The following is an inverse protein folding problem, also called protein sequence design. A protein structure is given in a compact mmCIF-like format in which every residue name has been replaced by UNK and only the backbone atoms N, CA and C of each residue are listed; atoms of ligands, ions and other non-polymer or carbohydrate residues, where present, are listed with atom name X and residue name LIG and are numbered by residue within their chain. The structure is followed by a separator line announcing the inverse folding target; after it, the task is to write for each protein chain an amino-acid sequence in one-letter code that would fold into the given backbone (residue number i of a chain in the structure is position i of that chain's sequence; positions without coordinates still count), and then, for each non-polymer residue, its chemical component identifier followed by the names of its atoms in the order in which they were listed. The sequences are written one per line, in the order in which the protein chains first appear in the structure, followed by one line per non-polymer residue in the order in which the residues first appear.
data_IF_834833229861
#
_entry.id   IF_834833229861
#
_cell.length_a   1.000
_cell.length_b   1.000
_cell.length_c   1.000
_cell.angle_alpha   90.00
_cell.angle_beta   90.00
_cell.angle_gamma   90.00
#
_symmetry.space_group_name_H-M   'P 1'
#
loop_
_entity.id
_entity.type
_entity.pdbx_description
1 polymer ?
#
# COMPACT_ATOMS: atom_id res chain seq x y z
N UNK A 1 -17.60 9.93 -7.44
CA UNK A 1 -15.97 9.78 -7.79
C UNK A 1 -15.15 10.43 -7.06
N UNK A 2 -15.00 11.74 -7.10
CA UNK A 2 -14.26 12.64 -6.31
C UNK A 2 -14.26 13.00 -5.11
N UNK A 3 -15.50 13.04 -4.85
CA UNK A 3 -16.56 13.35 -3.42
C UNK A 3 -16.05 12.04 -2.59
N UNK A 4 -15.97 10.97 -2.75
CA UNK A 4 -15.49 9.83 -1.95
C UNK A 4 -14.22 9.82 -1.33
N UNK A 5 -13.06 9.74 -2.15
CA UNK A 5 -11.63 10.35 -2.16
C UNK A 5 -11.77 11.33 -1.42
N UNK A 6 -12.07 12.60 -1.18
CA UNK A 6 -12.04 14.02 -0.17
C UNK A 6 -12.53 13.34 0.87
N UNK A 7 -12.89 12.84 1.28
CA UNK A 7 -14.09 12.72 2.75
C UNK A 7 -12.95 11.92 3.80
N UNK A 8 -12.20 11.59 3.25
CA UNK A 8 -11.64 10.79 4.71
C UNK A 8 -10.24 11.33 5.31
N UNK A 9 -9.48 12.43 5.12
CA UNK A 9 -8.04 13.46 5.23
C UNK A 9 -8.52 13.60 6.60
N UNK A 10 -8.15 13.35 7.62
CA UNK A 10 -7.98 13.86 8.96
C UNK A 10 -6.56 15.01 8.98
N UNK A 11 -7.13 16.32 8.67
CA UNK A 11 -5.76 17.57 8.88
C UNK A 11 -6.86 18.43 9.50
N UNK A 12 -6.48 19.00 10.57
CA UNK A 12 -5.02 18.88 11.00
C UNK A 12 -5.42 19.63 12.78
N UNK A 13 -4.55 19.28 13.63
CA UNK A 13 -4.61 20.36 15.23
C UNK A 13 -3.05 20.20 15.51
N UNK A 14 -1.57 20.69 15.14
CA UNK A 14 -1.03 21.56 15.44
C UNK A 14 -1.12 22.40 16.96
N UNK A 15 -0.80 21.84 17.80
CA UNK A 15 -0.50 22.95 18.83
C UNK A 15 0.84 22.46 19.66
N UNK A 16 1.72 23.21 19.80
CA UNK A 16 2.86 23.40 20.69
C UNK A 16 3.00 23.81 22.33
N UNK A 17 3.95 23.02 23.13
CA UNK A 17 4.33 23.66 24.37
C UNK A 17 4.84 22.80 25.34
N UNK A 18 6.27 22.66 25.05
CA UNK A 18 7.52 22.45 26.26
C UNK A 18 7.00 22.29 28.22
N UNK A 19 7.69 20.94 28.35
CA UNK A 19 8.15 20.53 29.70
C UNK A 19 7.67 19.56 30.41
N UNK A 20 8.31 18.69 31.52
CA UNK A 20 9.27 18.72 32.04
C UNK A 20 9.63 17.39 32.34
N UNK A 21 10.86 16.77 32.90
CA UNK A 21 11.94 16.22 33.08
C UNK A 21 11.21 16.04 34.57
N UNK A 22 11.78 14.21 34.99
CA UNK A 22 11.71 13.53 36.22
C UNK A 22 12.01 12.31 35.84
N UNK A 23 13.05 11.46 36.82
CA UNK A 23 13.96 11.14 36.97
C UNK A 23 13.98 9.69 37.23
N UNK A 24 14.52 8.60 36.13
CA UNK A 24 15.43 7.49 37.03
C UNK A 24 15.33 6.58 37.90
N UNK A 25 15.11 5.19 37.61
CA UNK A 25 15.05 3.78 38.10
C UNK A 25 13.95 3.60 39.09
N UNK A 26 13.54 2.33 38.61
CA UNK A 26 14.20 0.87 39.58
C UNK A 26 13.80 -0.33 38.66
N UNK A 27 14.71 -1.02 38.41
CA UNK A 27 14.80 -2.67 37.86
C UNK A 27 13.64 -3.39 38.29
N UNK A 28 13.15 -4.30 37.84
CA UNK A 28 12.58 -4.91 37.36
C UNK A 28 12.54 -6.17 36.74
N UNK A 29 13.10 -7.32 36.44
CA UNK A 29 12.63 -9.11 35.75
C UNK A 29 11.37 -8.73 34.77
N UNK A 30 11.23 -9.13 33.45
CA UNK A 30 10.20 -10.48 32.67
C UNK A 30 10.69 -10.14 31.70
N UNK A 31 11.21 -11.18 31.01
CA UNK A 31 10.83 -11.63 29.95
C UNK A 31 10.66 -11.64 28.30
N UNK A 32 11.70 -11.21 28.06
CA UNK A 32 11.59 -10.59 26.63
C UNK A 32 12.50 -11.28 25.17
N UNK A 33 11.91 -12.66 25.37
CA UNK A 33 11.74 -13.88 24.41
C UNK A 33 11.07 -14.60 23.63
N UNK A 34 9.82 -14.15 24.03
CA UNK A 34 8.59 -14.95 23.44
C UNK A 34 7.67 -14.10 22.79
N UNK A 35 8.07 -12.61 22.09
CA UNK A 35 7.43 -12.11 21.40
C UNK A 35 8.20 -12.34 20.04
N UNK A 36 9.67 -12.15 20.13
CA UNK A 36 9.92 -12.18 18.87
C UNK A 36 9.84 -13.82 17.83
N UNK A 37 9.71 -14.37 18.01
CA UNK A 37 9.28 -15.73 17.49
C UNK A 37 8.31 -15.86 16.33
N UNK A 38 7.09 -15.33 17.16
CA UNK A 38 5.85 -15.25 16.41
C UNK A 38 5.71 -14.08 15.56
N UNK A 39 6.53 -12.96 15.68
CA UNK A 39 6.05 -11.70 14.50
C UNK A 39 7.66 -12.78 13.18
N UNK A 40 8.49 -13.47 13.43
CA UNK A 40 9.45 -13.82 12.42
C UNK A 40 7.98 -15.08 11.77
N UNK A 41 7.51 -16.19 12.66
CA UNK A 41 6.94 -17.11 11.88
C UNK A 41 6.27 -16.67 10.81
N UNK A 42 5.11 -15.37 11.29
CA UNK A 42 4.49 -14.65 10.26
C UNK A 42 5.13 -13.66 9.12
N UNK A 43 6.18 -13.30 9.36
CA UNK A 43 7.28 -12.68 8.10
C UNK A 43 7.50 -13.52 6.91
N UNK A 44 7.54 -15.31 7.35
CA UNK A 44 7.88 -15.68 6.75
C UNK A 44 6.36 -16.72 6.19
N UNK A 45 5.80 -16.54 7.01
CA UNK A 45 4.41 -16.95 6.11
C UNK A 45 3.76 -15.84 5.19
N UNK A 46 4.35 -14.35 5.24
CA UNK A 46 3.51 -13.34 4.33
C UNK A 46 4.75 -13.73 3.50
N UNK A 47 5.91 -13.43 3.12
CA UNK A 47 6.73 -14.53 2.12
C UNK A 47 6.31 -15.29 1.37
N UNK A 48 5.75 -15.89 1.86
CA UNK A 48 5.32 -17.59 1.18
C UNK A 48 4.41 -17.02 0.49
N UNK A 49 2.82 -16.41 0.89
CA UNK A 49 1.67 -16.12 0.63
C UNK A 49 2.16 -14.39 -0.22
N UNK A 50 2.94 -13.82 -0.42
CA UNK A 50 3.39 -12.87 -1.27
C UNK A 50 3.83 -13.47 -2.53
N UNK A 51 5.01 -14.65 -2.59
CA UNK A 51 5.41 -15.06 -3.47
C UNK A 51 4.46 -16.07 -4.36
N UNK A 52 2.97 -16.64 -3.49
CA UNK A 52 2.02 -17.49 -4.26
C UNK A 52 1.46 -16.45 -4.93
N UNK A 53 0.91 -15.14 -4.33
CA UNK A 53 0.11 -13.73 -4.87
C UNK A 53 0.44 -13.15 -6.28
N UNK A 54 1.61 -13.43 -6.26
CA UNK A 54 2.40 -12.91 -7.31
C UNK A 54 2.96 -13.60 -8.74
N UNK A 55 2.93 -14.91 -8.40
CA UNK A 55 2.93 -16.15 -9.34
C UNK A 55 1.57 -16.36 -9.72
N UNK A 56 0.85 -16.24 -9.03
CA UNK A 56 -0.96 -16.89 -9.47
C UNK A 56 -1.07 -18.47 -9.31
N UNK A 57 -0.52 -18.15 -7.89
CA UNK A 57 -0.28 -20.12 -7.74
C UNK A 57 -1.73 -20.13 -6.74
N UNK A 58 -2.60 -20.27 -7.87
CA UNK A 58 -3.94 -20.58 -7.27
C UNK A 58 -4.64 -19.37 -6.79
N UNK A 59 -4.47 -18.13 -7.39
CA UNK A 59 -5.28 -16.62 -7.21
C UNK A 59 -5.55 -16.11 -8.63
N UNK A 60 -6.45 -15.19 -8.62
CA UNK A 60 -6.76 -14.83 -9.64
C UNK A 60 -6.34 -13.30 -9.23
N UNK A 61 -5.97 -12.28 -9.97
CA UNK A 61 -5.81 -10.83 -9.74
C UNK A 61 -6.24 -9.94 -8.94
N UNK A 62 -7.89 -10.56 -9.01
CA UNK A 62 -8.93 -9.49 -7.78
C UNK A 62 -8.56 -10.21 -6.24
N UNK A 63 -7.71 -11.47 -6.49
CA UNK A 63 -8.13 -11.97 -5.19
C UNK A 63 -6.57 -11.22 -4.63
N UNK A 64 -5.36 -11.04 -5.41
CA UNK A 64 -4.02 -10.31 -4.85
C UNK A 64 -4.89 -8.90 -4.63
N UNK A 65 -5.43 -8.18 -4.89
CA UNK A 65 -6.38 -6.97 -4.58
C UNK A 65 -6.73 -7.28 -2.80
N UNK A 66 -8.04 -7.93 -3.17
CA UNK A 66 -8.33 -8.32 -2.30
C UNK A 66 -7.22 -8.66 -0.51
N UNK A 67 -6.40 -9.65 -1.10
CA UNK A 67 -5.77 -9.87 0.03
C UNK A 67 -5.01 -8.81 0.67
N UNK A 68 -4.25 -7.84 -0.33
CA UNK A 68 -3.61 -7.07 -0.21
C UNK A 68 -4.50 -5.61 0.56
N UNK A 69 -5.73 -5.22 0.16
CA UNK A 69 -6.57 -4.14 0.71
C UNK A 69 -7.07 -4.56 2.03
N UNK A 70 -7.13 -5.16 2.78
CA UNK A 70 -6.96 -6.07 4.00
C UNK A 70 -6.27 -4.83 5.03
N UNK A 71 -7.72 -3.91 6.28
CA UNK A 71 -6.90 -3.37 7.32
C UNK A 71 -6.59 -4.63 8.41
N UNK A 72 -5.52 -5.53 8.20
CA UNK A 72 -4.46 -6.05 9.50
C UNK A 72 -3.38 -6.38 9.16
N UNK A 73 -2.45 -6.43 10.61
CA UNK A 73 -1.35 -6.06 10.30
C UNK A 73 -0.79 -7.60 9.35
N UNK A 74 -0.96 -8.76 9.26
CA UNK A 74 -0.92 -9.46 8.08
C UNK A 74 -0.60 -9.49 6.83
N UNK A 75 -2.07 -8.80 6.34
CA UNK A 75 -2.22 -8.19 4.90
C UNK A 75 -1.08 -7.00 4.76
N UNK A 76 -0.84 -6.13 5.87
CA UNK A 76 0.17 -4.83 5.57
C UNK A 76 1.69 -5.95 5.54
N UNK A 77 2.12 -6.65 6.33
CA UNK A 77 3.11 -7.89 5.80
C UNK A 77 3.32 -8.20 4.24
N UNK A 78 1.96 -8.93 4.06
CA UNK A 78 2.09 -9.42 2.92
C UNK A 78 2.40 -8.60 1.90
N UNK A 79 1.52 -7.36 2.10
CA UNK A 79 1.84 -6.31 0.87
C UNK A 79 3.16 -6.06 0.86
N UNK A 80 3.54 -5.56 2.11
CA UNK A 80 5.60 -5.00 1.78
C UNK A 80 5.75 -6.11 1.31
N UNK A 81 6.30 -7.44 1.24
CA UNK A 81 6.79 -8.21 1.19
C UNK A 81 6.25 -8.98 -0.52
N UNK A 82 5.18 -8.82 -1.19
CA UNK A 82 4.45 -8.44 -2.21
C UNK A 82 5.21 -7.44 -3.39
N UNK A 83 5.00 -6.58 -2.60
CA UNK A 83 6.01 -5.26 -3.39
C UNK A 83 7.49 -5.24 -3.79
N UNK A 84 8.07 -5.85 -3.07
CA UNK A 84 9.52 -6.34 -2.97
C UNK A 84 9.58 -7.04 -4.39
N UNK A 85 8.53 -7.60 -5.14
CA UNK A 85 8.57 -8.17 -6.53
C UNK A 85 9.04 -7.10 -7.50
N UNK A 86 8.06 -6.09 -7.21
CA UNK A 86 8.40 -4.76 -8.03
C UNK A 86 9.48 -4.04 -8.01
N UNK A 87 10.14 -3.83 -9.16
CA UNK A 87 11.99 -2.85 -9.36
C UNK A 87 11.14 -1.60 -9.92
N UNK A 88 11.03 -0.89 -8.68
CA UNK A 88 10.66 0.68 -8.58
C UNK A 88 11.81 1.86 -9.05
N UNK A 89 13.01 1.37 -8.51
CA UNK A 89 14.05 2.22 -8.10
C UNK A 89 14.46 2.63 -10.00
N UNK A 90 14.86 3.90 -9.94
CA UNK A 90 15.46 5.05 -11.36
C UNK A 90 13.99 4.98 -12.20
N UNK A 91 12.87 4.68 -11.71
CA UNK A 91 11.68 4.73 -12.82
C UNK A 91 10.52 6.19 -12.39
N UNK A 92 9.64 6.56 -13.26
CA UNK A 92 9.26 7.79 -12.60
C UNK A 92 7.75 6.85 -12.07
N UNK A 93 7.14 8.46 -11.33
CA UNK A 93 6.22 7.69 -10.64
C UNK A 93 5.16 7.25 -11.39
N UNK A 94 4.77 7.34 -12.45
CA UNK A 94 3.82 6.79 -13.11
C UNK A 94 4.14 5.88 -14.04
N UNK A 95 5.87 5.78 -14.34
CA UNK A 95 5.83 4.67 -15.08
C UNK A 95 6.55 2.97 -13.49
N UNK A 96 6.33 3.46 -12.61
CA UNK A 96 6.20 2.51 -11.52
C UNK A 96 4.79 1.78 -10.90
N UNK A 97 3.87 3.19 -11.34
CA UNK A 97 2.11 2.62 -10.91
C UNK A 97 1.45 2.45 -11.81
N UNK A 98 2.04 2.37 -13.59
CA UNK A 98 1.40 1.98 -14.36
C UNK A 98 1.63 0.27 -14.70
N UNK A 99 3.47 -0.07 -14.18
CA UNK A 99 4.21 -1.65 -14.27
C UNK A 99 2.98 -2.23 -12.73
N UNK A 100 2.64 -1.59 -11.72
CA UNK A 100 2.47 -1.78 -10.04
C UNK A 100 0.70 -2.53 -11.05
N UNK A 101 -0.02 -1.28 -11.32
CA UNK A 101 -1.29 -1.78 -11.95
C UNK A 101 -1.82 -2.84 -12.99
N UNK A 102 -0.56 -2.85 -14.07
CA UNK A 102 -0.73 -4.31 -14.76
C UNK A 102 -0.78 -5.36 -14.08
N UNK A 103 0.11 -5.89 -13.11
CA UNK A 103 -0.44 -6.78 -12.41
C UNK A 103 -0.71 -7.11 -11.01
N UNK A 104 -1.89 -5.83 -10.87
CA UNK A 104 -2.54 -5.93 -9.83
C UNK A 104 -4.57 -4.85 -10.71
N UNK A 105 -5.59 -5.69 -10.45
CA UNK A 105 -6.55 -5.48 -10.60
C UNK A 105 -7.00 -4.64 -9.18
N UNK A 106 -7.26 -3.40 -9.12
CA UNK A 106 -7.68 -2.74 -8.28
C UNK A 106 -9.17 -2.99 -8.14
N UNK A 107 -9.93 -3.91 -7.67
CA UNK A 107 -11.08 -4.02 -7.59
C UNK A 107 -11.59 -4.62 -6.27
N UNK A 108 -13.24 -3.75 -5.64
CA UNK A 108 -13.47 -4.04 -4.84
C UNK A 108 -13.89 -2.40 -4.43
N UNK A 109 -13.79 -2.01 -2.54
CA UNK A 109 -14.55 -0.46 -2.63
C UNK A 109 -13.27 0.34 -2.31
N UNK A 110 -13.50 1.55 -2.55
CA UNK A 110 -12.74 2.56 -2.21
C UNK A 110 -11.90 2.58 -1.24
N UNK A 111 -11.82 2.26 -0.01
CA UNK A 111 -10.64 2.00 0.99
C UNK A 111 -10.07 1.05 0.91
N UNK A 112 -10.64 0.04 -0.02
CA UNK A 112 -9.97 -1.28 0.28
C UNK A 112 -9.00 -0.97 -1.28
N UNK A 113 -9.04 -0.32 -1.84
CA UNK A 113 -8.37 0.67 -3.26
C UNK A 113 -7.17 1.33 -2.76
N UNK A 114 -7.55 2.61 -2.12
CA UNK A 114 -6.71 3.12 -1.47
C UNK A 114 -5.30 2.50 -0.48
N UNK A 115 -6.03 1.77 0.60
CA UNK A 115 -4.96 0.74 1.03
C UNK A 115 -3.71 0.23 0.18
N UNK A 116 -4.29 -0.33 -1.00
CA UNK A 116 -3.22 -0.97 -1.81
C UNK A 116 -2.22 0.38 -2.61
N UNK A 117 -2.55 1.09 -2.61
CA UNK A 117 -1.95 2.56 -3.20
C UNK A 117 -1.24 2.56 -2.20
N UNK A 118 -1.84 3.21 -0.78
CA UNK A 118 -0.55 3.51 0.37
C UNK A 118 0.65 2.35 0.30
N UNK A 119 0.35 1.23 0.18
CA UNK A 119 1.57 0.35 0.35
C UNK A 119 1.92 0.74 -1.09
N UNK A 120 1.64 0.53 -2.33
CA UNK A 120 2.77 1.61 -3.34
C UNK A 120 3.44 2.31 -3.32
N UNK A 121 3.23 3.30 -2.43
CA UNK A 121 3.69 4.46 -2.47
C UNK A 121 4.51 4.73 -1.40
N UNK A 122 4.94 3.65 -0.63
CA UNK A 122 5.75 3.54 0.38
C UNK A 122 6.73 2.83 -0.55
N UNK A 123 6.31 1.77 -0.76
CA UNK A 123 7.62 1.25 -1.83
C UNK A 123 7.59 1.90 -2.58
N UNK A 124 7.59 2.64 -3.41
CA UNK A 124 8.23 3.45 -4.34
C UNK A 124 8.84 4.41 -3.67
N UNK A 125 8.57 4.99 -2.49
CA UNK A 125 9.61 6.31 -1.67
C UNK A 125 10.71 5.35 -1.15
N UNK A 126 11.04 4.13 -0.86
CA UNK A 126 11.95 3.66 -0.06
C UNK A 126 12.89 3.06 -1.49
N UNK A 127 11.63 2.97 -2.72
CA UNK A 127 13.06 2.89 -3.72
C UNK A 127 13.86 3.65 -4.50
N UNK A 128 13.01 5.09 -3.97
CA UNK A 128 13.29 6.57 -4.79
C UNK A 128 13.39 7.63 -3.79
N UNK A 129 14.08 7.86 -2.77
CA UNK A 129 13.99 8.52 -1.94
C UNK A 129 14.04 10.08 -2.31
N UNK A 130 14.79 10.21 -3.02
CA UNK A 130 15.83 11.90 -3.45
C UNK A 130 14.42 11.97 -4.54
N UNK A 131 13.58 11.25 -5.33
CA UNK A 131 12.47 11.48 -6.26
C UNK A 131 11.32 12.36 -5.65
N UNK A 132 10.83 12.38 -4.13
CA UNK A 132 9.81 12.90 -3.58
C UNK A 132 10.30 12.97 -2.00
N UNK A 133 10.22 14.02 -1.63
CA UNK A 133 10.44 14.63 -0.38
C UNK A 133 9.97 13.97 1.03
N UNK A 134 8.61 13.40 0.69
CA UNK A 134 8.19 12.61 1.47
C UNK A 134 7.15 10.96 1.27
N UNK A 135 6.90 10.38 2.22
CA UNK A 135 6.09 9.02 2.15
C UNK A 135 4.44 10.01 1.50
N UNK A 136 4.25 10.57 2.45
CA UNK A 136 2.48 11.37 2.48
C UNK A 136 2.59 11.75 0.48
N UNK A 137 3.80 12.46 0.44
CA UNK A 137 3.98 12.83 -0.75
C UNK A 137 3.98 11.85 -1.48
N UNK A 138 4.56 10.69 -1.77
CA UNK A 138 4.32 10.10 -3.08
C UNK A 138 3.15 9.83 -2.86
N UNK A 139 2.46 9.13 -1.81
CA UNK A 139 0.71 8.92 -1.72
C UNK A 139 -0.18 9.72 -2.46
N UNK A 140 0.33 10.96 -2.28
CA UNK A 140 -0.37 12.53 -2.47
C UNK A 140 -0.60 12.52 -4.11
N UNK A 141 0.62 11.79 -4.45
CA UNK A 141 0.85 12.17 -6.03
C UNK A 141 0.44 10.91 -6.65
N UNK A 142 0.67 10.19 -6.15
CA UNK A 142 -0.27 8.64 -6.48
C UNK A 142 -2.11 8.98 -6.97
N UNK A 143 -2.34 9.28 -5.62
CA UNK A 143 -3.70 9.72 -5.73
C UNK A 143 -4.13 10.71 -6.66
N UNK A 144 -3.55 11.62 -6.89
CA UNK A 144 -3.34 12.26 -7.77
C UNK A 144 -3.85 11.95 -9.07
N UNK A 145 -2.80 11.46 -9.38
CA UNK A 145 -2.41 10.30 -10.92
C UNK A 145 -4.07 9.41 -11.22
N UNK A 146 -4.03 8.53 -10.04
CA UNK A 146 -5.49 7.57 -10.05
C UNK A 146 -7.01 8.69 -10.78
N UNK A 147 -6.76 9.81 -9.98
CA UNK A 147 -7.83 10.79 -10.32
C UNK A 147 -7.55 11.25 -11.73
N UNK A 148 -6.42 12.28 -12.33
CA UNK A 148 -5.95 11.98 -13.44
C UNK A 148 -6.59 11.53 -14.43
N UNK A 149 -6.10 10.14 -14.12
CA UNK A 149 -6.59 9.04 -15.55
C UNK A 149 -8.03 8.91 -15.44
N UNK A 150 -8.93 9.14 -14.59
CA UNK A 150 -10.40 9.32 -14.66
C UNK A 150 -10.62 10.30 -15.67
N UNK A 151 -9.94 11.71 -15.56
CA UNK A 151 -10.79 12.62 -16.48
C UNK A 151 -10.27 12.77 -17.97
N UNK A 152 -9.24 11.97 -18.06
CA UNK A 152 -8.59 11.97 -19.53
C UNK A 152 -8.82 11.05 -20.66
N UNK A 153 -9.15 9.80 -19.99
CA UNK A 153 -9.73 8.70 -20.38
C UNK A 153 -10.69 8.09 -19.39
N UNK A 154 -12.26 8.17 -19.90
CA UNK A 154 -13.46 7.59 -19.29
C UNK A 154 -13.09 5.88 -18.81
N UNK A 155 -11.95 5.33 -19.34
CA UNK A 155 -11.95 3.55 -18.98
C UNK A 155 -11.99 3.23 -17.91
N UNK A 156 -11.64 3.78 -16.87
CA UNK A 156 -11.51 3.14 -15.47
C UNK A 156 -12.92 3.12 -14.86
N UNK A 157 -13.89 4.11 -15.44
CA UNK A 157 -15.42 3.87 -14.97
C UNK A 157 -16.15 2.55 -15.15
N UNK A 158 -15.68 1.37 -16.26
CA UNK A 158 -15.78 -0.05 -16.68
C UNK A 158 -15.56 -1.08 -15.56
N UNK A 159 -14.57 -0.78 -15.02
CA UNK A 159 -14.39 -1.88 -13.58
C UNK A 159 -15.48 -1.98 -12.56
N UNK A 160 -16.61 -1.45 -12.95
CA UNK A 160 -17.92 -1.81 -12.43
C UNK A 160 -18.90 -2.46 -12.98
N UNK A 161 -18.54 -2.39 -14.36
CA UNK A 161 -20.44 -3.68 -14.67
C UNK A 161 -19.28 -3.72 -16.37
N UNK A 162 -19.60 -5.33 -16.62
CA UNK A 162 -19.17 -5.78 -17.68
C UNK A 162 -18.75 -7.39 -17.97
N UNK A 163 -18.91 -8.52 -17.88
CA UNK A 163 -18.22 -9.57 -18.26
C UNK A 163 -17.81 -9.40 -20.03
N UNK A 164 -16.61 -9.67 -20.33
CA UNK A 164 -16.00 -10.31 -21.74
C UNK A 164 -15.90 -9.04 -22.75
N UNK A 165 -14.62 -8.01 -22.27
CA UNK A 165 -13.95 -7.40 -23.46
C UNK A 165 -12.34 -7.41 -22.97
N UNK A 166 -11.61 -7.71 -23.77
CA UNK A 166 -10.04 -7.94 -24.01
C UNK A 166 -9.87 -6.28 -24.06
N UNK A 167 -8.99 -5.81 -23.25
CA UNK A 167 -8.25 -4.43 -23.37
C UNK A 167 -7.15 -4.61 -24.45
N UNK A 168 -6.74 -3.50 -25.32
CA UNK A 168 -6.31 -2.98 -25.57
C UNK A 168 -5.08 -2.14 -24.73
N UNK A 169 -3.68 -2.16 -25.03
CA UNK A 169 -2.36 -2.15 -24.86
C UNK A 169 -2.48 -0.54 -23.48
#
# INVERSE_FOLDING_TARGET
CRRAWCLNSPHVLVSDSDLEMDSMEQLALGSTDTLSNGHKADLEAAKRLAKRLYNLDGFKKADVARHLGKNNEFSKMVAGEYLKFFVFTGMSLDQALRSFLKELALMGETQERERVLAHFSQRYYECNPNAISSEDGAHTLTCALMLLNTDLHGHVSSLCSQPGQSLPF
#
